data_IF_432407646030
#
_entry.id   IF_432407646030
#
_cell.length_a   1.000
_cell.length_b   1.000
_cell.length_c   1.000
_cell.angle_alpha   90.00
_cell.angle_beta   90.00
_cell.angle_gamma   90.00
#
_symmetry.space_group_name_H-M   'P 1'
#
loop_
_entity.id
_entity.type
_entity.pdbx_description
1 polymer ?
#
# COMPACT_ATOMS: atom_id res chain seq x y z
N UNK A 1 40.28 1.42 -65.50
CA UNK A 1 39.42 0.61 -65.66
C UNK A 1 38.31 0.79 -64.49
N UNK A 2 37.43 1.81 -64.67
CA UNK A 2 36.29 2.33 -65.50
C UNK A 2 34.84 1.24 -64.69
N UNK A 3 34.33 1.96 -63.60
CA UNK A 3 33.33 1.17 -62.83
C UNK A 3 32.74 1.97 -61.89
N UNK A 4 31.77 2.89 -62.41
CA UNK A 4 30.45 3.61 -62.12
C UNK A 4 29.48 3.29 -60.96
N UNK A 5 29.45 4.40 -60.31
CA UNK A 5 28.47 4.83 -59.09
C UNK A 5 26.96 4.71 -60.29
N UNK A 6 26.27 4.08 -59.31
CA UNK A 6 24.75 4.38 -59.58
C UNK A 6 24.23 5.44 -58.65
N UNK A 7 23.17 6.14 -59.01
CA UNK A 7 22.32 7.48 -59.17
C UNK A 7 21.23 7.49 -58.02
N UNK A 8 21.17 8.44 -56.95
CA UNK A 8 20.11 8.19 -56.05
C UNK A 8 18.29 8.17 -56.55
N UNK A 9 17.71 7.32 -55.59
CA UNK A 9 16.54 7.29 -56.53
C UNK A 9 15.45 8.87 -55.66
N UNK A 10 14.55 9.48 -56.08
CA UNK A 10 13.80 10.51 -56.32
C UNK A 10 12.66 9.95 -55.65
N UNK A 11 12.00 11.02 -54.51
CA UNK A 11 11.35 11.17 -53.55
C UNK A 11 9.60 11.25 -54.64
N UNK A 12 8.73 10.96 -53.96
CA UNK A 12 7.51 11.28 -54.60
C UNK A 12 6.73 12.14 -53.56
N UNK A 13 5.85 13.17 -53.76
CA UNK A 13 6.10 14.61 -53.39
C UNK A 13 4.41 14.51 -52.24
N UNK A 14 4.26 15.41 -51.51
CA UNK A 14 3.61 15.44 -50.50
C UNK A 14 2.31 15.87 -51.08
N UNK A 15 1.36 15.53 -49.87
CA UNK A 15 -0.19 15.62 -50.28
C UNK A 15 -0.65 16.57 -49.18
N UNK A 16 -0.23 17.92 -48.59
CA UNK A 16 -1.00 18.47 -47.57
C UNK A 16 -2.58 18.13 -47.48
N UNK A 17 -3.00 18.12 -46.79
CA UNK A 17 -4.59 18.74 -46.29
C UNK A 17 -4.76 19.18 -44.88
N UNK A 18 -4.55 20.51 -44.53
CA UNK A 18 -5.14 20.80 -43.28
C UNK A 18 -6.69 20.20 -42.88
N UNK A 19 -6.98 20.55 -42.24
CA UNK A 19 -8.54 20.01 -41.63
C UNK A 19 -8.00 21.18 -40.03
N UNK A 20 -9.02 22.29 -40.56
CA UNK A 20 -9.47 23.35 -39.12
C UNK A 20 -9.84 22.76 -38.00
N UNK A 21 -9.64 23.66 -37.07
CA UNK A 21 -10.23 23.81 -35.94
C UNK A 21 -11.30 23.58 -35.69
N UNK A 22 -12.11 23.73 -34.93
CA UNK A 22 -14.09 24.07 -34.66
C UNK A 22 -13.09 23.83 -33.15
N UNK A 23 -13.21 25.52 -32.29
CA UNK A 23 -13.60 25.20 -31.09
C UNK A 23 -14.99 26.06 -31.27
N UNK A 24 -15.54 25.48 -30.45
CA UNK A 24 -16.99 26.34 -29.73
C UNK A 24 -17.70 25.72 -28.21
N UNK A 25 -17.47 26.60 -27.76
CA UNK A 25 -18.18 26.94 -26.56
C UNK A 25 -19.28 26.97 -26.23
N UNK A 26 -20.11 26.34 -25.53
CA UNK A 26 -21.43 26.87 -25.19
C UNK A 26 -21.70 26.97 -23.88
N UNK A 27 -21.16 27.82 -22.55
CA UNK A 27 -22.13 28.22 -21.66
C UNK A 27 -23.13 28.63 -21.95
N UNK A 28 -24.25 27.82 -21.28
CA UNK A 28 -25.38 28.35 -20.74
C UNK A 28 -25.60 28.32 -19.49
N UNK A 29 -26.19 29.36 -18.67
CA UNK A 29 -26.19 29.39 -17.30
C UNK A 29 -28.10 29.48 -16.93
N UNK A 30 -28.64 28.42 -16.83
CA UNK A 30 -29.98 28.53 -16.35
C UNK A 30 -30.19 28.81 -15.07
N UNK A 31 -30.40 30.27 -14.59
CA UNK A 31 -31.13 30.28 -13.36
C UNK A 31 -33.37 30.14 -13.38
N UNK A 32 -33.00 29.64 -12.89
CA UNK A 32 -34.69 29.42 -12.54
C UNK A 32 -34.77 29.64 -11.26
N UNK A 33 -35.82 30.35 -11.34
CA UNK A 33 -36.11 30.95 -10.19
C UNK A 33 -37.33 30.22 -9.74
N UNK A 34 -37.81 29.40 -8.38
CA UNK A 34 -39.11 28.60 -8.32
C UNK A 34 -39.55 29.30 -6.88
N UNK A 35 -40.98 29.84 -7.27
CA UNK A 35 -41.89 30.31 -5.93
C UNK A 35 -41.90 29.32 -4.70
N UNK A 36 -41.90 29.64 -3.82
CA UNK A 36 -42.96 28.79 -2.70
C UNK A 36 -43.97 28.54 -2.31
N UNK A 37 -44.40 27.67 -2.84
CA UNK A 37 -45.54 27.44 -2.75
C UNK A 37 -45.86 25.69 -1.06
N UNK A 38 -46.31 26.87 0.15
CA UNK A 38 -46.28 25.57 1.30
C UNK A 38 -47.26 24.98 1.00
N UNK A 39 -47.36 23.57 0.48
CA UNK A 39 -48.49 22.03 0.40
C UNK A 39 -48.03 21.41 1.40
N UNK A 40 -48.59 21.11 2.58
CA UNK A 40 -48.35 19.88 3.23
C UNK A 40 -49.08 18.93 2.74
N UNK A 41 -47.98 18.09 2.56
CA UNK A 41 -48.44 16.78 1.69
C UNK A 41 -47.50 15.54 2.95
N UNK A 42 -48.53 15.13 3.81
CA UNK A 42 -48.24 14.21 4.92
C UNK A 42 -47.79 12.95 4.11
N UNK A 43 -46.91 13.09 3.22
CA UNK A 43 -45.90 11.97 2.57
C UNK A 43 -45.74 10.77 3.23
N UNK A 44 -46.29 9.57 3.52
CA UNK A 44 -45.43 8.42 4.49
C UNK A 44 -44.26 8.42 3.84
N UNK A 45 -43.28 8.40 4.01
CA UNK A 45 -41.75 7.90 3.80
C UNK A 45 -42.14 6.38 3.60
N UNK A 46 -41.42 6.00 2.83
CA UNK A 46 -41.10 4.32 2.85
C UNK A 46 -40.27 4.51 3.61
N UNK A 47 -40.33 3.51 4.76
CA UNK A 47 -39.60 2.71 5.66
C UNK A 47 -38.55 2.13 4.68
N UNK A 48 -37.29 2.18 5.04
CA UNK A 48 -36.01 1.81 4.01
C UNK A 48 -36.69 0.12 4.38
N UNK A 49 -36.64 -0.80 2.73
CA UNK A 49 -37.27 -1.60 3.27
C UNK A 49 -36.33 -2.97 4.34
N UNK A 50 -37.02 -2.93 5.31
CA UNK A 50 -36.24 -4.03 5.88
C UNK A 50 -35.35 -5.27 5.50
N UNK A 51 -34.19 -5.28 5.32
CA UNK A 51 -33.71 -6.13 5.07
C UNK A 51 -34.22 -7.76 5.22
N UNK A 52 -34.44 -8.70 4.63
CA UNK A 52 -35.19 -10.05 4.81
C UNK A 52 -33.85 -10.54 5.83
N UNK A 53 -34.31 -11.02 7.17
CA UNK A 53 -33.66 -11.22 8.02
C UNK A 53 -33.01 -13.16 7.27
N UNK A 54 -31.68 -13.25 7.19
CA UNK A 54 -31.31 -14.73 6.24
C UNK A 54 -32.17 -15.83 7.35
N UNK A 55 -32.26 -16.69 6.91
CA UNK A 55 -32.92 -18.38 7.85
C UNK A 55 -32.04 -18.57 8.44
N UNK A 56 -31.85 -18.41 10.16
CA UNK A 56 -31.48 -19.00 10.76
C UNK A 56 -30.42 -20.49 10.64
N UNK A 57 -31.34 -21.23 10.03
CA UNK A 57 -31.03 -22.71 9.83
C UNK A 57 -30.00 -22.62 8.36
N UNK A 58 -29.27 -21.58 7.47
CA UNK A 58 -28.78 -21.13 7.30
C UNK A 58 -27.16 -20.39 7.30
N UNK A 59 -27.58 -20.20 8.39
CA UNK A 59 -26.12 -19.04 8.76
C UNK A 59 -25.45 -20.40 9.90
N UNK A 60 -25.50 -21.29 10.13
CA UNK A 60 -24.12 -22.39 10.80
C UNK A 60 -23.25 -22.52 10.06
N UNK A 61 -22.58 -22.99 10.97
CA UNK A 61 -20.66 -23.29 10.16
C UNK A 61 -21.25 -24.07 9.17
N UNK A 62 -21.97 -25.41 9.20
CA UNK A 62 -21.72 -26.69 8.39
C UNK A 62 -22.81 -25.70 6.64
N UNK A 63 -23.78 -25.03 7.25
CA UNK A 63 -24.16 -24.70 6.10
C UNK A 63 -23.44 -23.43 5.54
N UNK A 64 -22.67 -22.78 5.90
CA UNK A 64 -21.36 -22.10 5.49
C UNK A 64 -20.63 -22.49 4.63
N UNK A 65 -19.95 -23.43 5.34
CA UNK A 65 -18.97 -23.55 5.03
C UNK A 65 -18.90 -25.42 4.01
N UNK A 66 -20.00 -26.12 3.93
CA UNK A 66 -20.57 -27.28 3.49
C UNK A 66 -19.87 -27.22 2.02
N UNK A 67 -20.25 -25.97 1.26
CA UNK A 67 -20.18 -26.31 -0.04
C UNK A 67 -18.16 -25.52 -0.57
N UNK A 68 -17.20 -25.50 0.42
CA UNK A 68 -15.92 -25.14 0.54
C UNK A 68 -15.14 -26.33 -0.11
N UNK A 69 -14.68 -26.00 -1.14
CA UNK A 69 -13.72 -26.58 -2.44
C UNK A 69 -12.24 -26.51 -2.43
N UNK A 70 -11.83 -25.14 -1.78
CA UNK A 70 -10.52 -24.77 -2.48
C UNK A 70 -9.49 -24.54 -1.12
N UNK A 71 -9.13 -25.50 -1.09
CA UNK A 71 -7.91 -25.74 -0.18
C UNK A 71 -8.19 -25.63 1.38
N UNK A 72 -7.43 -25.96 2.68
CA UNK A 72 -7.50 -25.51 3.57
C UNK A 72 -8.33 -24.66 3.99
N UNK A 73 -9.73 -23.89 4.72
CA UNK A 73 -10.58 -23.28 5.30
C UNK A 73 -9.64 -22.92 6.57
N UNK A 74 -9.28 -21.53 6.69
CA UNK A 74 -8.93 -20.79 7.83
C UNK A 74 -9.98 -19.81 8.10
N UNK A 75 -11.01 -19.62 9.17
CA UNK A 75 -12.18 -19.00 9.03
C UNK A 75 -12.25 -18.71 10.48
N UNK A 76 -12.08 -17.41 10.87
CA UNK A 76 -12.71 -16.23 12.04
C UNK A 76 -13.51 -15.40 11.61
N UNK A 77 -14.44 -14.84 12.53
CA UNK A 77 -15.23 -14.37 12.45
C UNK A 77 -16.13 -13.63 14.34
N UNK A 78 -16.37 -12.97 14.13
CA UNK A 78 -16.76 -12.08 15.66
C UNK A 78 -17.55 -10.60 15.52
N UNK A 79 -18.73 -10.68 16.13
CA UNK A 79 -19.44 -9.46 16.20
C UNK A 79 -18.50 -8.60 16.42
N UNK A 80 -18.64 -7.50 16.83
CA UNK A 80 -17.79 -6.21 16.88
C UNK A 80 -18.49 -5.66 18.43
N UNK A 81 -18.39 -6.02 19.09
CA UNK A 81 -19.18 -5.68 20.43
C UNK A 81 -17.89 -5.84 21.66
N UNK A 82 -17.76 -4.60 21.73
CA UNK A 82 -16.59 -4.23 22.92
C UNK A 82 -15.00 -5.32 22.82
N UNK A 83 -14.39 -5.14 23.14
CA UNK A 83 -12.79 -4.95 23.12
C UNK A 83 -12.44 -6.40 22.84
N UNK A 84 -13.25 -7.57 22.85
CA UNK A 84 -12.56 -8.66 22.29
C UNK A 84 -13.62 -9.43 21.13
N UNK A 85 -14.73 -8.61 21.19
CA UNK A 85 -15.36 -8.80 19.98
C UNK A 85 -16.07 -10.01 20.81
N UNK A 86 -17.60 -10.38 19.99
CA UNK A 86 -18.20 -11.98 20.42
C UNK A 86 -18.06 -12.93 19.18
N UNK A 87 -17.17 -14.14 19.70
CA UNK A 87 -17.08 -14.93 18.38
C UNK A 87 -18.38 -15.61 18.16
N UNK A 88 -18.19 -15.69 16.62
CA UNK A 88 -19.47 -16.38 15.75
C UNK A 88 -19.46 -17.37 15.21
N UNK A 89 -18.04 -17.45 14.55
CA UNK A 89 -17.76 -18.72 13.85
C UNK A 89 -16.14 -19.03 13.92
N UNK A 90 -15.57 -20.30 13.97
CA UNK A 90 -14.01 -20.54 14.16
C UNK A 90 -14.32 -21.74 13.11
N UNK A 91 -12.90 -21.73 12.30
CA UNK A 91 -12.96 -22.94 11.53
C UNK A 91 -11.35 -23.02 11.21
N UNK A 92 -10.69 -23.20 12.61
CA UNK A 92 -8.91 -23.50 12.45
C UNK A 92 -8.45 -21.82 12.57
N UNK A 93 -9.67 -21.41 13.07
CA UNK A 93 -9.04 -19.44 13.41
C UNK A 93 -8.04 -19.24 14.38
N UNK A 94 -7.20 -20.80 15.13
CA UNK A 94 -6.42 -20.42 15.86
C UNK A 94 -5.28 -21.22 15.49
N UNK A 95 -5.23 -21.84 14.43
CA UNK A 95 -3.77 -22.42 13.69
C UNK A 95 -3.33 -21.56 12.49
N UNK A 96 -1.97 -20.85 12.92
CA UNK A 96 -1.25 -20.03 12.00
C UNK A 96 -1.01 -20.84 11.03
N UNK A 97 -1.69 -19.89 10.25
CA UNK A 97 -1.10 -20.13 8.40
C UNK A 97 -0.73 -18.91 7.35
N UNK A 98 -0.20 -19.03 6.65
CA UNK A 98 0.44 -18.02 6.10
C UNK A 98 -0.61 -16.85 5.38
N UNK A 99 -0.21 -15.51 5.83
CA UNK A 99 -1.29 -14.77 5.82
C UNK A 99 -1.32 -13.80 4.18
N UNK A 100 -0.31 -13.99 3.06
CA UNK A 100 -0.73 -13.25 2.28
C UNK A 100 -0.51 -11.66 2.32
N UNK A 101 -1.01 -11.05 1.41
CA UNK A 101 -0.97 -9.18 1.61
C UNK A 101 -2.05 -9.49 2.63
N UNK A 102 -3.03 -9.88 3.39
CA UNK A 102 -3.90 -9.27 4.46
C UNK A 102 -2.88 -9.34 5.98
N UNK A 103 -1.57 -9.70 5.91
CA UNK A 103 -0.44 -9.09 6.46
C UNK A 103 -0.63 -7.47 6.41
N UNK A 104 -0.56 -6.87 5.95
CA UNK A 104 -0.36 -5.07 5.52
C UNK A 104 -1.42 -4.73 6.91
N UNK A 105 -2.82 -5.57 7.07
CA UNK A 105 -2.92 -4.81 7.88
C UNK A 105 -2.59 -4.90 9.29
N UNK A 106 -1.67 -6.22 9.71
CA UNK A 106 -1.33 -6.02 10.74
C UNK A 106 0.04 -4.31 10.61
N UNK A 107 0.36 -4.75 9.88
CA UNK A 107 1.52 -3.64 9.28
C UNK A 107 1.31 -2.40 9.26
N UNK A 108 -0.44 -1.78 9.11
CA UNK A 108 -0.89 -0.89 8.82
C UNK A 108 -1.26 -0.38 10.63
N UNK A 109 -1.75 -1.03 11.45
CA UNK A 109 -1.83 -1.13 12.59
C UNK A 109 -0.66 -0.54 13.42
N UNK A 110 0.43 -1.20 13.21
CA UNK A 110 2.03 -0.98 13.83
C UNK A 110 2.44 0.51 13.94
N UNK A 111 2.25 0.54 12.22
CA UNK A 111 2.64 1.89 11.70
C UNK A 111 1.64 3.07 12.06
N UNK A 112 0.79 3.05 12.38
CA UNK A 112 -0.26 4.28 12.48
C UNK A 112 -0.25 4.30 14.26
N UNK A 113 0.12 3.07 15.41
CA UNK A 113 0.54 2.86 16.71
C UNK A 113 2.02 3.38 16.88
N UNK A 114 2.77 2.88 16.78
CA UNK A 114 4.23 3.08 16.51
C UNK A 114 4.57 4.00 15.83
N UNK A 115 4.64 4.65 14.80
CA UNK A 115 5.48 5.63 14.15
C UNK A 115 4.61 7.37 14.15
N UNK A 116 2.97 6.87 14.46
CA UNK A 116 2.22 7.99 14.67
C UNK A 116 1.64 8.63 13.56
N UNK A 117 0.30 8.73 13.11
CA UNK A 117 -0.32 9.06 11.66
C UNK A 117 0.12 9.90 11.13
N UNK A 118 0.68 11.29 12.04
CA UNK A 118 1.15 12.29 11.04
C UNK A 118 2.50 12.64 10.92
N UNK A 119 3.40 11.65 11.26
CA UNK A 119 5.00 11.34 11.03
C UNK A 119 4.97 11.23 9.80
N UNK A 120 6.34 12.01 8.98
CA UNK A 120 6.41 11.94 7.94
C UNK A 120 7.98 11.25 7.45
N UNK A 121 8.20 10.87 6.62
CA UNK A 121 9.77 9.99 6.28
C UNK A 121 10.67 11.33 5.52
N UNK A 122 11.63 11.27 6.18
CA UNK A 122 12.70 12.82 5.44
C UNK A 122 14.00 11.52 4.93
N UNK A 123 14.06 13.00 3.58
CA UNK A 123 14.77 12.91 2.99
C UNK A 123 15.82 13.61 3.14
N UNK A 124 16.96 13.83 3.07
CA UNK A 124 18.12 14.89 3.57
C UNK A 124 19.23 14.83 2.48
N UNK A 125 19.77 16.59 2.87
CA UNK A 125 21.10 16.61 2.27
C UNK A 125 21.81 17.15 3.08
N UNK A 126 23.25 16.45 3.35
CA UNK A 126 23.79 17.22 4.27
C UNK A 126 25.10 18.52 3.80
N UNK A 127 25.96 18.71 4.07
CA UNK A 127 27.89 19.23 3.80
C UNK A 127 28.26 18.05 3.92
N UNK A 128 29.00 17.33 2.83
CA UNK A 128 30.14 16.91 3.42
C UNK A 128 31.18 16.84 4.10
N UNK A 129 32.27 16.13 3.81
CA UNK A 129 33.67 16.70 4.82
C UNK A 129 34.17 17.40 3.98
N UNK A 130 34.10 17.90 2.67
CA UNK A 130 35.01 18.82 1.74
C UNK A 130 33.87 19.88 1.46
N UNK A 131 34.28 20.95 1.34
CA UNK A 131 33.56 21.72 0.18
C UNK A 131 32.97 21.73 -0.89
N UNK A 132 33.89 20.51 -1.63
CA UNK A 132 32.73 20.40 -3.32
C UNK A 132 31.96 19.15 -2.83
N UNK A 133 31.45 18.66 -1.73
CA UNK A 133 31.10 16.94 -1.44
C UNK A 133 29.33 17.09 -0.88
N UNK A 134 28.58 16.95 -1.27
CA UNK A 134 27.26 16.51 -0.61
C UNK A 134 27.07 15.06 0.13
N UNK A 135 26.28 15.16 0.95
CA UNK A 135 25.74 13.34 1.03
C UNK A 135 24.45 13.60 1.20
N UNK A 136 24.03 12.83 0.18
CA UNK A 136 22.12 12.19 0.52
C UNK A 136 21.95 11.18 1.12
N UNK A 137 21.26 11.53 2.68
CA UNK A 137 21.09 10.72 3.88
C UNK A 137 19.54 10.10 3.36
N UNK A 138 18.91 8.86 3.04
CA UNK A 138 17.85 8.31 2.73
C UNK A 138 17.22 7.80 4.09
N UNK A 139 15.80 8.11 4.32
CA UNK A 139 15.54 8.04 6.05
C UNK A 139 14.32 6.72 5.56
N UNK A 140 14.78 6.36 4.33
CA UNK A 140 13.69 5.08 4.14
C UNK A 140 12.01 5.10 3.58
N UNK A 141 11.90 6.50 3.00
CA UNK A 141 10.87 7.36 2.17
C UNK A 141 11.05 6.25 1.07
N UNK A 142 10.31 5.59 0.42
CA UNK A 142 9.97 4.64 -0.70
C UNK A 142 9.22 5.65 -2.16
N UNK A 143 8.86 6.63 -1.60
CA UNK A 143 7.60 7.64 -2.48
C UNK A 143 8.23 8.63 -3.02
N UNK A 144 9.88 8.87 -2.90
CA UNK A 144 10.42 9.73 -3.19
C UNK A 144 10.42 9.68 -4.78
N UNK A 145 9.89 10.67 -5.42
CA UNK A 145 10.38 11.05 -7.00
C UNK A 145 11.51 11.66 -7.38
N UNK A 146 11.41 10.78 -8.80
CA UNK A 146 12.23 11.54 -9.44
C UNK A 146 12.04 12.32 -11.09
N UNK A 147 10.74 12.25 -10.36
CA UNK A 147 9.87 12.97 -11.69
C UNK A 147 10.16 14.69 -11.62
N UNK A 148 9.54 15.57 -12.27
CA UNK A 148 9.54 16.97 -12.21
C UNK A 148 8.84 17.52 -10.93
N UNK A 149 8.88 18.31 -10.39
CA UNK A 149 7.66 18.68 -9.01
C UNK A 149 6.30 19.43 -10.23
N UNK A 150 5.16 18.46 -9.61
CA UNK A 150 3.67 19.03 -10.04
C UNK A 150 3.42 17.91 -11.00
N UNK A 151 4.35 16.77 -11.62
CA UNK A 151 4.24 15.56 -11.67
C UNK A 151 3.65 14.75 -11.32
N UNK A 152 2.59 13.87 -11.42
CA UNK A 152 2.12 12.97 -10.79
C UNK A 152 2.06 11.62 -10.99
N UNK A 153 3.03 11.03 -10.12
CA UNK A 153 3.55 9.35 -10.11
C UNK A 153 2.38 8.51 -9.19
N UNK A 154 2.97 7.08 -9.07
CA UNK A 154 2.13 6.37 -8.43
C UNK A 154 1.69 6.71 -7.50
N UNK A 155 2.24 7.54 -6.47
CA UNK A 155 2.43 7.69 -4.66
C UNK A 155 2.18 9.22 -4.85
N UNK A 156 1.07 9.35 -4.94
CA UNK A 156 0.21 10.92 -4.38
C UNK A 156 1.09 11.83 -3.39
N UNK A 157 0.80 12.89 -3.71
CA UNK A 157 1.51 13.69 -2.85
C UNK A 157 3.36 13.29 -2.48
N UNK A 158 3.79 12.73 -3.57
CA UNK A 158 5.09 12.67 -3.43
C UNK A 158 6.45 13.81 -3.07
N UNK A 159 7.40 13.28 -2.17
CA UNK A 159 8.47 14.48 -2.38
C UNK A 159 8.94 14.64 -3.64
N UNK A 160 9.52 15.56 -4.45
CA UNK A 160 11.08 15.32 -5.50
C UNK A 160 11.72 15.81 -5.39
N UNK A 161 12.92 14.79 -5.94
CA UNK A 161 14.09 15.17 -5.79
C UNK A 161 14.65 16.86 -6.11
N UNK A 162 13.92 17.37 -7.46
CA UNK A 162 14.39 18.67 -7.91
C UNK A 162 13.77 19.68 -6.95
N UNK A 163 13.23 19.65 -6.39
CA UNK A 163 12.77 20.26 -4.57
C UNK A 163 14.06 20.36 -4.31
N UNK A 164 14.25 18.89 -3.27
CA UNK A 164 15.72 18.90 -2.75
C UNK A 164 16.87 19.38 -3.06
N UNK A 165 17.30 19.49 -4.68
CA UNK A 165 18.17 20.17 -5.50
C UNK A 165 18.30 21.03 -5.32
N UNK A 166 17.03 21.79 -5.56
CA UNK A 166 17.01 23.70 -5.26
C UNK A 166 17.40 24.00 -3.84
N UNK A 167 16.56 23.29 -3.04
CA UNK A 167 17.15 23.76 -1.58
C UNK A 167 18.24 23.35 -1.46
N UNK A 168 19.83 22.49 -1.68
CA UNK A 168 20.50 22.35 -1.21
C UNK A 168 21.74 23.22 -2.42
N UNK A 169 21.51 23.83 -3.19
CA UNK A 169 21.78 24.66 -4.36
C UNK A 169 21.71 26.49 -4.12
N UNK A 170 20.19 26.50 -3.35
CA UNK A 170 20.17 28.08 -2.58
C UNK A 170 21.00 27.62 -1.17
N UNK A 171 20.80 26.80 -0.19
CA UNK A 171 21.42 26.43 0.71
C UNK A 171 22.81 27.05 0.39
N UNK A 172 23.73 26.31 0.09
CA UNK A 172 25.00 26.29 -0.74
C UNK A 172 25.62 27.79 -1.31
N UNK A 173 24.67 28.89 -2.17
CA UNK A 173 24.87 29.78 -2.71
C UNK A 173 24.94 31.19 -1.59
N UNK A 174 23.87 31.00 -0.61
CA UNK A 174 23.52 31.98 0.82
C UNK A 174 25.11 32.18 1.93
N UNK A 175 25.74 30.45 1.87
CA UNK A 175 27.09 30.32 2.20
C UNK A 175 27.71 30.75 1.65
N UNK A 176 28.70 31.88 2.58
CA UNK A 176 29.84 33.23 2.16
C UNK A 176 30.86 31.42 1.89
N UNK A 177 30.82 30.51 2.06
CA UNK A 177 32.44 30.12 2.20
C UNK A 177 32.14 28.60 1.39
N UNK A 178 30.61 28.38 1.07
CA UNK A 178 30.08 27.55 -0.02
C UNK A 178 30.04 28.33 -1.39
N UNK A 179 29.47 29.88 -1.81
CA UNK A 179 29.03 29.98 -2.16
C UNK A 179 30.62 29.97 -3.64
N UNK A 180 29.90 30.11 -4.88
CA UNK A 180 31.00 29.93 -5.77
C UNK A 180 31.70 28.41 -5.96
N UNK A 181 31.79 27.29 -4.74
CA UNK A 181 32.77 26.70 -4.97
C UNK A 181 31.63 25.24 -5.55
N UNK A 182 32.16 24.76 -6.62
CA UNK A 182 30.79 23.63 -7.51
C UNK A 182 31.42 22.39 -6.39
N UNK A 183 29.58 21.78 -6.65
CA UNK A 183 29.89 20.37 -6.06
C UNK A 183 30.53 19.48 -7.75
N UNK A 184 31.14 18.72 -6.54
CA UNK A 184 31.58 17.90 -7.49
C UNK A 184 31.44 16.31 -7.03
N UNK A 185 30.75 16.19 -5.75
CA UNK A 185 30.93 14.57 -5.26
C UNK A 185 29.35 14.43 -4.43
N UNK A 186 28.83 13.77 -4.95
CA UNK A 186 27.51 13.55 -4.20
C UNK A 186 27.77 11.82 -3.66
N UNK A 187 27.88 11.89 -1.96
CA UNK A 187 27.94 10.89 -1.06
C UNK A 187 26.57 10.56 -1.12
N UNK A 188 26.43 8.95 -0.61
CA UNK A 188 25.30 8.76 -0.10
C UNK A 188 25.36 7.70 1.36
N UNK A 189 24.13 8.13 2.04
CA UNK A 189 24.61 7.46 3.16
C UNK A 189 22.86 6.61 3.43
N UNK A 190 22.49 5.47 3.33
CA UNK A 190 21.84 4.19 2.96
C UNK A 190 21.88 3.26 4.40
N UNK A 191 22.73 3.80 5.21
CA UNK A 191 22.71 2.91 6.93
C UNK A 191 21.27 2.47 7.16
N UNK A 192 20.30 3.30 7.15
CA UNK A 192 19.54 3.53 8.27
C UNK A 192 18.96 1.69 7.93
N UNK A 193 18.61 0.98 7.29
CA UNK A 193 18.09 0.07 7.26
C UNK A 193 19.46 -1.13 7.27
N UNK A 194 19.23 -2.37 8.34
CA UNK A 194 20.51 -3.16 7.76
C UNK A 194 20.26 -4.62 7.19
N UNK A 195 21.16 -5.82 7.24
CA UNK A 195 20.62 -6.98 6.73
C UNK A 195 20.29 -7.27 5.37
N UNK A 196 19.87 -7.72 4.58
CA UNK A 196 19.33 -8.50 3.04
C UNK A 196 18.36 -6.92 2.88
N UNK A 197 18.90 -6.29 1.37
CA UNK A 197 17.66 -5.41 0.67
C UNK A 197 16.59 -6.71 0.30
N UNK A 198 16.85 -7.88 -0.50
CA UNK A 198 15.79 -8.76 -0.61
C UNK A 198 16.15 -9.33 0.18
N UNK A 199 14.88 -10.09 0.72
CA UNK A 199 14.83 -11.90 1.20
C UNK A 199 14.83 -12.78 0.58
N UNK A 200 15.47 -13.85 0.65
CA UNK A 200 15.98 -14.75 0.20
C UNK A 200 14.35 -15.83 -0.30
N UNK A 201 13.34 -15.62 0.78
CA UNK A 201 11.82 -15.81 0.72
C UNK A 201 11.06 -15.54 -0.32
N UNK A 202 11.64 -14.31 -0.50
CA UNK A 202 10.57 -13.86 -1.75
C UNK A 202 10.99 -13.97 -3.34
N UNK A 203 10.18 -14.26 -4.40
CA UNK A 203 10.01 -14.45 -5.49
C UNK A 203 10.72 -13.73 -6.60
N UNK A 204 11.39 -13.80 -6.91
CA UNK A 204 11.87 -13.17 -8.28
C UNK A 204 10.81 -12.46 -9.02
N UNK A 205 9.93 -12.97 -9.38
CA UNK A 205 9.02 -13.09 -10.08
C UNK A 205 7.75 -11.01 -9.53
N UNK A 206 8.22 -10.96 -8.46
CA UNK A 206 7.68 -10.08 -7.77
C UNK A 206 8.17 -8.59 -7.64
N UNK A 207 9.73 -8.79 -8.32
CA UNK A 207 10.41 -7.49 -9.06
C UNK A 207 10.33 -7.52 -10.17
N UNK A 208 9.90 -9.04 -10.85
CA UNK A 208 9.74 -8.58 -12.97
C UNK A 208 8.75 -7.98 -12.41
N UNK A 209 7.58 -8.72 -11.87
CA UNK A 209 6.30 -8.17 -12.07
C UNK A 209 5.17 -6.77 -11.52
N UNK A 210 6.50 -6.11 -10.19
CA UNK A 210 6.79 -5.03 -9.65
C UNK A 210 6.11 -4.96 -8.74
N UNK A 211 5.49 -5.83 -7.89
CA UNK A 211 4.82 -5.67 -6.65
C UNK A 211 6.47 -5.16 -5.41
N UNK A 212 7.11 -5.76 -5.52
CA UNK A 212 7.96 -5.83 -4.64
C UNK A 212 9.54 -4.74 -4.99
N UNK A 213 10.40 -4.41 -4.19
CA UNK A 213 11.53 -3.41 -4.68
C UNK A 213 12.73 -4.63 -3.59
N UNK A 214 14.29 -3.78 -4.07
CA UNK A 214 15.25 -4.12 -2.87
C UNK A 214 14.41 -3.11 -1.56
N UNK A 215 14.48 -3.54 -0.56
CA UNK A 215 14.35 -2.41 0.64
C UNK A 215 15.42 -2.31 0.79
N UNK A 216 15.87 -0.51 0.63
CA UNK A 216 17.01 0.29 0.96
C UNK A 216 16.10 1.66 1.36
N UNK A 217 17.16 2.07 2.25
CA UNK A 217 17.22 3.50 2.70
C UNK A 217 16.92 4.75 2.31
N UNK A 218 17.12 4.64 1.02
CA UNK A 218 16.77 5.58 -0.35
C UNK A 218 16.63 4.76 -1.31
N UNK A 219 15.41 5.05 -2.01
CA UNK A 219 15.32 4.81 -3.36
C UNK A 219 14.67 6.24 -4.16
N UNK A 220 13.94 5.88 -4.87
CA UNK A 220 12.98 7.33 -5.89
C UNK A 220 12.12 5.76 -6.47
N UNK A 221 10.75 6.43 -6.51
CA UNK A 221 9.36 5.78 -6.98
C UNK A 221 9.28 4.24 -6.76
N UNK A 222 9.77 3.95 -5.74
CA UNK A 222 9.73 2.81 -4.95
C UNK A 222 10.19 1.59 -6.33
N UNK A 223 11.92 2.38 -6.77
CA UNK A 223 12.99 1.81 -7.72
C UNK A 223 11.74 1.11 -8.78
N UNK A 224 10.88 1.85 -9.42
CA UNK A 224 10.02 0.99 -10.49
C UNK A 224 11.17 1.98 -12.08
N UNK A 225 10.74 0.91 -12.68
CA UNK A 225 11.19 1.65 -14.28
C UNK A 225 10.21 2.70 -14.50
N UNK A 226 9.36 2.55 -14.75
CA UNK A 226 8.54 3.61 -15.18
C UNK A 226 7.60 4.21 -13.66
N UNK A 227 7.84 5.38 -13.52
CA UNK A 227 7.41 5.63 -12.03
C UNK A 227 5.87 6.18 -12.40
N UNK A 228 4.97 6.17 -13.70
CA UNK A 228 3.47 6.42 -13.44
C UNK A 228 3.26 4.97 -13.86
N UNK A 229 3.81 3.78 -14.02
CA UNK A 229 2.99 2.64 -13.98
C UNK A 229 3.42 1.64 -12.17
N UNK A 230 2.23 1.67 -11.83
CA UNK A 230 2.06 1.03 -10.66
C UNK A 230 2.29 -0.58 -10.67
N UNK A 231 2.71 -1.57 -11.02
CA UNK A 231 3.21 -2.65 -11.55
C UNK A 231 4.20 -2.89 -12.26
N UNK A 232 5.42 -1.32 -12.49
CA UNK A 232 6.45 -1.50 -13.23
C UNK A 232 7.42 -2.12 -12.63
N UNK A 233 8.31 -3.04 -13.90
CA UNK A 233 9.56 -3.79 -13.29
C UNK A 233 9.90 -3.01 -12.49
N UNK A 234 10.65 -3.44 -11.51
CA UNK A 234 11.83 -3.27 -10.13
C UNK A 234 12.86 -3.18 -10.50
N UNK A 235 13.97 -2.26 -10.46
CA UNK A 235 15.50 -2.59 -10.40
C UNK A 235 16.35 -3.39 -9.54
N UNK A 236 17.52 -3.72 -9.37
CA UNK A 236 18.63 -4.26 -8.59
C UNK A 236 19.20 -3.04 -8.06
N UNK A 237 19.47 -2.16 -8.46
CA UNK A 237 20.29 -0.98 -7.75
C UNK A 237 19.68 0.49 -7.47
N UNK A 238 18.45 0.33 -6.40
CA UNK A 238 17.28 1.25 -6.44
C UNK A 238 18.79 2.58 -5.79
N UNK A 239 19.52 2.54 -4.57
CA UNK A 239 20.42 3.48 -4.17
C UNK A 239 21.24 3.95 -5.29
N UNK A 240 21.60 3.04 -6.00
CA UNK A 240 22.57 3.76 -7.26
C UNK A 240 21.74 4.82 -8.31
N UNK A 241 20.31 4.38 -8.46
CA UNK A 241 19.36 5.07 -9.31
C UNK A 241 19.22 6.44 -8.89
N UNK A 242 18.52 6.65 -7.63
CA UNK A 242 18.20 7.34 -6.95
C UNK A 242 19.44 8.57 -7.02
N UNK A 243 20.88 7.87 -6.87
CA UNK A 243 22.14 8.84 -6.22
C UNK A 243 21.95 9.35 -7.86
N UNK A 244 22.13 8.40 -8.96
CA UNK A 244 22.77 8.81 -10.44
C UNK A 244 21.49 10.36 -10.54
N UNK A 245 20.20 10.06 -10.04
CA UNK A 245 18.85 10.51 -10.28
C UNK A 245 19.43 11.94 -9.53
N UNK A 246 19.58 12.20 -8.28
CA UNK A 246 19.57 13.31 -7.95
C UNK A 246 21.07 14.07 -7.89
N UNK A 247 22.47 13.14 -8.59
CA UNK A 247 23.81 14.14 -9.13
C UNK A 247 23.24 14.77 -10.38
N UNK A 248 22.61 14.33 -11.26
CA UNK A 248 22.13 15.14 -12.95
C UNK A 248 21.38 16.31 -12.36
N UNK A 249 20.58 16.07 -10.98
CA UNK A 249 20.02 17.64 -10.88
C UNK A 249 20.84 18.65 -10.06
N UNK A 250 22.27 18.27 -9.73
CA UNK A 250 22.96 19.01 -9.07
C UNK A 250 23.95 19.69 -10.03
N UNK A 251 24.27 19.16 -11.22
CA UNK A 251 24.98 20.01 -12.49
C UNK A 251 25.84 17.91 -13.07
N UNK A 252 26.32 18.83 -14.23
CA UNK A 252 26.63 17.45 -15.65
C UNK A 252 28.08 16.72 -14.97
N UNK A 253 28.78 17.21 -13.78
CA UNK A 253 30.08 17.10 -13.61
C UNK A 253 30.23 16.42 -11.96
N UNK A 254 28.53 16.04 -11.70
CA UNK A 254 28.89 15.84 -10.20
C UNK A 254 28.58 14.19 -10.44
N UNK A 255 29.81 13.32 -9.46
CA UNK A 255 30.28 12.42 -9.47
C UNK A 255 29.41 11.23 -8.34
N UNK A 256 28.63 10.48 -8.55
CA UNK A 256 28.11 9.83 -7.50
C UNK A 256 28.43 8.47 -7.51
N UNK A 257 29.56 8.32 -7.89
CA UNK A 257 30.31 6.75 -7.37
C UNK A 257 31.05 6.12 -6.65
N UNK A 258 30.90 6.94 -5.76
CA UNK A 258 31.75 6.89 -4.21
C UNK A 258 30.81 5.69 -3.54
N UNK A 259 31.99 4.65 -2.70
CA UNK A 259 31.42 4.22 -1.57
C UNK A 259 29.89 4.60 -0.64
N UNK A 260 28.91 4.25 -0.06
CA UNK A 260 28.13 4.02 0.65
C UNK A 260 29.35 4.70 1.95
N UNK A 261 28.58 5.74 2.78
CA UNK A 261 29.32 6.89 3.81
C UNK A 261 28.27 6.93 5.17
N UNK A 262 28.53 7.30 6.50
CA UNK A 262 27.79 7.33 7.07
C UNK A 262 27.95 9.19 7.39
N UNK A 263 26.99 10.03 7.32
CA UNK A 263 26.81 11.58 7.72
C UNK A 263 27.43 11.74 8.79
N UNK A 264 28.22 12.31 9.00
CA UNK A 264 28.80 12.81 10.75
C UNK A 264 27.73 13.56 11.44
N UNK A 265 27.56 13.15 12.27
CA UNK A 265 26.87 13.86 13.13
C UNK A 265 26.76 15.37 13.03
N UNK A 266 25.58 16.23 12.98
CA UNK A 266 25.72 17.52 13.29
C UNK A 266 26.54 18.15 12.08
N UNK A 267 26.46 17.80 10.72
CA UNK A 267 27.07 18.40 9.61
C UNK A 267 25.52 19.00 9.03
N UNK A 268 25.72 20.26 8.59
CA UNK A 268 24.60 21.51 7.92
C UNK A 268 23.96 20.86 7.35
N UNK A 269 22.81 20.89 7.17
CA UNK A 269 21.72 20.56 6.54
C UNK A 269 21.64 21.40 5.30
N UNK A 270 21.54 20.90 4.21
CA UNK A 270 21.49 21.57 2.91
C UNK A 270 19.74 21.85 2.71
N UNK A 271 19.36 20.69 2.54
CA UNK A 271 17.92 20.56 1.90
C UNK A 271 17.27 19.35 2.94
N UNK A 272 15.72 19.45 2.65
CA UNK A 272 15.26 18.33 3.42
C UNK A 272 13.73 18.06 2.79
N UNK A 273 13.29 16.75 2.36
CA UNK A 273 12.22 16.67 1.88
C UNK A 273 11.37 15.62 2.62
N UNK A 274 10.17 15.44 2.61
CA UNK A 274 9.55 14.77 3.26
C UNK A 274 8.51 14.12 2.67
N UNK A 275 7.96 12.93 3.14
CA UNK A 275 7.46 12.27 2.50
C UNK A 275 5.45 12.54 2.84
N UNK A 276 4.47 12.25 2.63
CA UNK A 276 3.24 11.80 2.77
C UNK A 276 3.08 11.93 4.48
N UNK A 277 2.45 11.75 4.93
CA UNK A 277 1.72 11.50 6.64
C UNK A 277 2.27 9.90 6.41
N UNK A 278 2.32 9.52 7.61
CA UNK A 278 2.12 7.94 7.59
C UNK A 278 0.33 7.50 7.55
N UNK A 279 -0.76 8.13 7.94
CA UNK A 279 -2.06 7.83 7.08
C UNK A 279 -2.24 7.45 6.39
N UNK A 280 -1.16 8.42 5.59
CA UNK A 280 -2.15 8.57 3.88
C UNK A 280 -1.16 7.47 3.35
N UNK A 281 0.32 7.17 3.72
CA UNK A 281 1.12 6.35 3.30
C UNK A 281 -0.04 4.89 3.76
N UNK A 282 -0.45 4.55 4.76
CA UNK A 282 -1.22 3.52 5.01
C UNK A 282 -2.41 3.54 3.91
N UNK A 283 -3.18 4.39 4.45
CA UNK A 283 -4.11 4.03 3.53
C UNK A 283 -3.79 3.62 1.73
N UNK A 284 -2.86 4.38 0.92
CA UNK A 284 -2.36 3.60 -0.31
C UNK A 284 -2.38 2.50 -0.32
N UNK A 285 -1.05 2.24 0.90
CA UNK A 285 -0.56 0.90 1.28
C UNK A 285 -2.07 -0.31 1.38
N UNK A 286 -2.94 0.13 2.23
CA UNK A 286 -4.20 -1.16 2.15
C UNK A 286 -4.95 -1.19 0.68
N UNK A 287 -4.74 -0.20 0.41
CA UNK A 287 -6.01 0.44 -1.18
C UNK A 287 -5.62 -0.85 -2.31
N UNK A 288 -4.01 -0.58 -2.53
CA UNK A 288 -3.26 -0.64 -3.11
C UNK A 288 -2.48 -1.85 -3.61
N UNK A 289 -2.59 -2.73 -1.78
CA UNK A 289 -2.02 -3.64 -1.91
C UNK A 289 -0.01 -3.44 -2.12
N UNK A 290 0.36 -1.70 -1.50
CA UNK A 290 1.82 -2.04 -2.10
C UNK A 290 2.75 -2.99 -0.79
N UNK A 291 3.95 -3.86 -1.63
CA UNK A 291 4.41 -4.23 -0.62
C UNK A 291 5.95 -4.17 -0.65
N UNK A 292 6.44 -3.06 -1.21
CA UNK A 292 7.54 -2.15 -0.99
C UNK A 292 7.04 -0.85 0.32
N UNK A 293 6.08 -0.24 0.15
CA UNK A 293 5.63 0.93 1.58
C UNK A 293 5.25 -0.28 2.66
N UNK A 294 4.50 -1.36 2.68
CA UNK A 294 4.21 -2.56 4.06
C UNK A 294 5.89 -2.38 4.51
N UNK A 295 6.78 -3.14 3.72
CA UNK A 295 7.80 -3.75 4.12
C UNK A 295 8.56 -2.50 4.96
N UNK A 296 8.87 -1.67 4.28
CA UNK A 296 9.62 -0.10 4.37
C UNK A 296 8.82 0.41 5.90
N UNK A 297 7.36 0.52 6.10
CA UNK A 297 6.82 1.05 6.97
C UNK A 297 6.72 -0.49 8.14
N UNK A 298 7.51 -1.29 8.04
CA UNK A 298 7.18 -2.32 9.12
C UNK A 298 8.61 -2.76 9.85
N UNK A 299 9.80 -2.20 8.67
CA UNK A 299 11.14 -1.95 9.57
C UNK A 299 11.49 -0.48 9.61
N UNK A 300 10.17 0.34 9.73
CA UNK A 300 10.11 1.86 10.14
C UNK A 300 10.13 1.48 11.85
N UNK A 301 8.88 0.85 12.00
CA UNK A 301 8.36 0.44 13.19
C UNK A 301 9.65 -0.59 14.50
N UNK A 302 10.21 -1.15 13.50
CA UNK A 302 10.82 -1.88 14.25
C UNK A 302 12.37 -1.22 15.04
N UNK A 303 12.96 -0.15 14.06
CA UNK A 303 13.51 0.92 14.60
C UNK A 303 13.03 1.66 15.50
N UNK A 304 11.90 2.43 15.73
CA UNK A 304 10.78 3.04 16.22
C UNK A 304 10.99 2.72 17.83
N UNK A 305 10.51 1.18 17.49
CA UNK A 305 9.90 0.75 18.74
C UNK A 305 11.68 0.10 19.69
N UNK A 306 12.67 0.44 18.64
CA UNK A 306 14.02 0.10 19.38
C UNK A 306 14.23 -1.60 19.37
N UNK A 307 13.85 -1.78 18.42
CA UNK A 307 14.01 -3.70 18.16
C UNK A 307 15.05 -4.17 17.48
N UNK A 308 15.21 -2.82 15.64
CA UNK A 308 16.02 -2.79 14.97
C UNK A 308 15.99 -2.60 13.68
N UNK A 309 16.77 -2.40 12.76
CA UNK A 309 17.02 -1.95 11.47
C UNK A 309 17.13 -3.45 10.41
N UNK A 310 17.17 -3.87 10.64
CA UNK A 310 17.03 -5.51 10.08
C UNK A 310 15.56 -5.84 9.93
N UNK A 311 15.34 -6.24 8.61
CA UNK A 311 14.13 -7.54 8.22
C UNK A 311 13.69 -8.14 9.10
N UNK A 312 14.49 -8.96 10.50
CA UNK A 312 14.30 -9.99 10.96
C UNK A 312 14.23 -9.22 12.10
N UNK A 313 14.31 -7.97 12.41
CA UNK A 313 13.46 -7.21 13.75
C UNK A 313 11.95 -6.84 13.59
N UNK A 314 11.63 -7.00 12.59
CA UNK A 314 9.76 -6.54 12.48
C UNK A 314 9.46 -7.74 13.31
N UNK A 315 9.61 -9.12 13.86
CA UNK A 315 9.30 -10.05 14.28
C UNK A 315 9.09 -9.50 16.34
N UNK A 316 10.15 -8.77 16.33
CA UNK A 316 9.46 -8.10 18.26
C UNK A 316 8.99 -6.55 17.12
N UNK A 317 9.47 -5.84 16.48
CA UNK A 317 8.98 -4.37 16.65
C UNK A 317 7.21 -4.44 16.29
N UNK A 318 6.56 -5.28 15.27
CA UNK A 318 5.36 -5.21 15.19
C UNK A 318 4.70 -5.47 16.41
N UNK A 319 4.64 -6.24 17.32
CA UNK A 319 3.98 -6.65 18.53
C UNK A 319 4.41 -5.77 19.36
N UNK A 320 5.68 -5.08 19.59
CA UNK A 320 5.77 -4.07 20.35
C UNK A 320 5.17 -3.05 19.96
N UNK A 321 4.94 -2.50 19.11
CA UNK A 321 3.91 -1.09 18.29
C UNK A 321 2.86 -1.24 18.75
N UNK A 322 2.13 -3.02 18.75
CA UNK A 322 0.82 -3.39 19.29
C UNK A 322 0.60 -3.95 20.93
N UNK A 323 1.79 -3.67 21.45
CA UNK A 323 1.42 -4.23 22.85
C UNK A 323 0.15 -3.66 23.43
N UNK A 324 0.00 -2.37 23.25
CA UNK A 324 -1.33 -1.82 24.11
C UNK A 324 -3.14 -2.75 23.41
N UNK A 325 -2.75 -2.91 22.19
CA UNK A 325 -4.22 -3.57 21.66
C UNK A 325 -4.41 -4.82 22.49
N UNK A 326 -3.45 -5.41 23.26
CA UNK A 326 -3.79 -7.14 23.77
C UNK A 326 -4.11 -7.79 22.75
N UNK A 327 -3.36 -8.08 22.02
CA UNK A 327 -3.50 -9.27 20.52
C UNK A 327 -2.53 -10.94 20.90
N UNK A 328 -3.39 -11.41 20.74
CA UNK A 328 -2.75 -12.83 21.17
C UNK A 328 -1.40 -13.33 20.44
N UNK A 329 0.05 -12.50 20.63
CA UNK A 329 0.74 -13.70 19.70
C UNK A 329 1.66 -14.85 19.51
N UNK A 330 0.78 -15.76 20.61
CA UNK A 330 1.33 -17.37 20.30
C UNK A 330 1.03 -17.97 19.13
N UNK A 331 2.60 -18.41 18.22
CA UNK A 331 2.35 -18.74 17.25
C UNK A 331 2.35 -17.88 16.12
N UNK A 332 2.73 -16.91 16.55
CA UNK A 332 3.09 -15.63 15.58
C UNK A 332 4.27 -15.90 15.04
N UNK A 333 5.03 -15.60 13.33
CA UNK A 333 6.28 -15.60 12.78
C UNK A 333 5.71 -14.63 12.06
N UNK A 334 6.82 -13.39 12.95
CA UNK A 334 6.58 -12.64 11.24
C UNK A 334 8.52 -12.96 10.52
N UNK A 335 7.64 -13.11 9.48
CA UNK A 335 9.34 -12.78 8.15
C UNK A 335 9.60 -11.92 7.52
N UNK A 336 8.59 -10.63 6.66
CA UNK A 336 7.97 -9.87 6.58
C UNK A 336 6.96 -8.77 6.72
N UNK A 337 6.98 -7.57 6.38
CA UNK A 337 5.85 -6.76 6.66
C UNK A 337 4.97 -6.53 5.82
N UNK A 338 5.16 -7.49 4.61
CA UNK A 338 4.17 -7.18 3.53
C UNK A 338 3.29 -8.35 3.26
N UNK A 339 3.39 -9.08 3.60
CA UNK A 339 3.27 -10.91 3.62
C UNK A 339 3.63 -11.26 2.20
N UNK A 340 4.34 -11.05 1.51
CA UNK A 340 4.89 -11.74 0.60
C UNK A 340 5.88 -12.66 0.50
N UNK A 341 6.12 -13.21 2.11
CA UNK A 341 7.02 -14.70 2.09
C UNK A 341 6.04 -15.72 2.93
N UNK A 342 5.76 -16.85 2.14
CA UNK A 342 4.60 -17.67 2.71
C UNK A 342 5.40 -18.31 4.18
N UNK A 343 6.46 -18.43 4.38
CA UNK A 343 6.80 -18.48 5.66
C UNK A 343 6.16 -17.69 6.66
N UNK A 344 5.62 -16.50 6.84
CA UNK A 344 4.70 -15.88 7.73
C UNK A 344 3.64 -17.13 8.11
N UNK A 345 3.38 -16.56 9.38
CA UNK A 345 2.47 -17.61 10.24
C UNK A 345 2.05 -16.81 11.36
N UNK A 346 0.44 -16.83 11.09
CA UNK A 346 -0.21 -16.00 12.04
C UNK A 346 -1.67 -16.62 12.26
N UNK A 347 -2.49 -16.52 13.15
CA UNK A 347 -4.09 -16.98 13.37
C UNK A 347 -4.65 -16.43 12.63
N UNK A 348 -5.78 -16.87 11.90
CA UNK A 348 -7.05 -15.75 11.02
C UNK A 348 -7.44 -15.28 12.60
N UNK A 349 -7.53 -15.61 13.68
CA UNK A 349 -8.17 -15.16 15.05
C UNK A 349 -7.85 -14.25 15.51
N UNK A 350 -6.13 -13.72 15.19
CA UNK A 350 -5.60 -12.98 15.59
C UNK A 350 -6.01 -11.46 14.59
N UNK A 351 -5.95 -11.83 13.06
CA UNK A 351 -6.19 -10.91 12.25
C UNK A 351 -7.77 -10.56 12.88
N UNK A 352 -8.84 -11.48 13.09
CA UNK A 352 -10.28 -10.96 13.34
C UNK A 352 -10.23 -10.33 14.23
N UNK A 353 -9.31 -10.69 15.80
CA UNK A 353 -9.43 -9.57 16.53
C UNK A 353 -8.91 -7.99 16.35
N UNK A 354 -7.75 -8.06 15.69
CA UNK A 354 -7.46 -6.79 15.70
C UNK A 354 -8.01 -5.77 14.23
N UNK A 355 -9.14 -6.78 13.88
CA UNK A 355 -10.11 -6.20 13.03
C UNK A 355 -11.47 -5.35 14.00
N UNK A 356 -11.92 -6.13 14.91
CA UNK A 356 -12.51 -5.35 15.84
C UNK A 356 -11.78 -4.30 16.36
N UNK A 357 -10.79 -4.27 16.91
CA UNK A 357 -10.01 -2.74 17.15
C UNK A 357 -10.22 -1.92 16.18
N UNK A 358 -10.29 -2.13 15.24
CA UNK A 358 -9.85 -1.27 13.83
C UNK A 358 -12.02 -0.71 13.64
N UNK A 359 -12.73 -1.73 13.89
CA UNK A 359 -14.48 -1.07 13.61
C UNK A 359 -14.55 -0.58 14.91
N UNK A 360 -14.15 -0.40 16.03
CA UNK A 360 -14.08 0.32 17.22
C UNK A 360 -13.49 1.82 16.82
N UNK A 361 -13.02 1.86 15.84
CA UNK A 361 -11.80 3.01 16.07
C UNK A 361 -10.87 3.41 17.26
N UNK A 362 -10.05 2.17 18.25
CA UNK A 362 -9.20 2.52 18.52
C UNK A 362 -8.01 3.56 18.64
N UNK A 363 -7.97 4.29 19.41
CA UNK A 363 -7.09 5.24 19.31
C UNK A 363 -6.61 5.56 17.22
N UNK A 364 -5.49 5.37 16.82
CA UNK A 364 -5.83 5.97 15.44
C UNK A 364 -6.09 4.71 14.48
N UNK A 365 -6.35 3.64 14.92
CA UNK A 365 -7.20 2.26 14.03
C UNK A 365 -8.58 3.52 13.53
N UNK A 366 -8.80 3.92 13.25
CA UNK A 366 -9.76 4.48 12.56
C UNK A 366 -9.20 4.62 11.02
N UNK A 367 -7.42 5.46 11.05
CA UNK A 367 -7.26 5.40 9.65
C UNK A 367 -6.96 4.04 8.61
N UNK A 368 -6.72 2.59 9.97
CA UNK A 368 -6.66 1.56 9.03
C UNK A 368 -7.84 1.23 8.21
N UNK A 369 -8.81 1.18 9.13
CA UNK A 369 -10.67 1.06 8.69
C UNK A 369 -10.52 2.25 7.12
N UNK A 370 -10.32 3.26 7.37
CA UNK A 370 -10.45 3.97 5.74
C UNK A 370 -9.78 3.68 5.17
N UNK A 371 -8.77 3.19 5.06
CA UNK A 371 -7.39 2.53 4.44
C UNK A 371 -8.08 1.33 3.19
N UNK A 372 -9.14 0.62 3.67
CA UNK A 372 -9.82 -0.68 3.60
C UNK A 372 -10.07 -0.63 2.00
N UNK A 373 -9.57 -1.44 0.80
CA UNK A 373 -10.90 -1.49 0.22
C UNK A 373 -11.98 -2.21 0.06
N UNK A 374 -13.14 -1.24 -0.58
CA UNK A 374 -14.39 -1.23 -0.46
C UNK A 374 -14.77 -2.57 -1.15
N UNK A 375 -15.84 -3.69 -1.31
CA UNK A 375 -16.12 -4.48 -2.11
C UNK A 375 -17.06 -4.21 -3.38
N UNK A 376 -16.77 -4.44 -4.62
CA UNK A 376 -17.19 -3.89 -5.60
C UNK A 376 -16.77 -2.52 -5.69
N UNK A 377 -16.30 -1.89 -5.36
CA UNK A 377 -15.82 0.12 -5.63
C UNK A 377 -14.75 0.57 -5.48
N UNK A 378 -13.55 -0.16 -4.63
CA UNK A 378 -12.54 0.26 -4.58
C UNK A 378 -11.34 -0.60 -4.34
N UNK A 379 -10.28 -0.22 -4.76
CA UNK A 379 -8.88 -0.84 -4.58
C UNK A 379 -8.84 -2.67 -5.05
N UNK A 380 -8.30 -3.46 -4.68
CA UNK A 380 -7.98 -4.73 -5.11
C UNK A 380 -9.27 -5.66 -4.43
N UNK A 381 -10.75 -4.89 -4.48
CA UNK A 381 -12.10 -5.41 -4.25
C UNK A 381 -13.01 -4.80 -5.31
N UNK A 382 -12.25 -3.88 -5.77
CA UNK A 382 -13.21 -3.54 -7.39
C UNK A 382 -12.82 -4.48 -8.42
N UNK A 383 -11.40 -4.92 -8.17
CA UNK A 383 -10.98 -5.24 -9.83
C UNK A 383 -10.94 -6.83 -10.00
N UNK A 384 -10.91 -7.29 -11.22
CA UNK A 384 -10.40 -8.71 -11.46
C UNK A 384 -12.15 -9.37 -11.01
N UNK A 385 -12.84 -8.77 -11.18
CA UNK A 385 -14.45 -9.70 -11.22
C UNK A 385 -14.99 -9.84 -9.56
N UNK A 386 -14.86 -9.21 -8.52
CA UNK A 386 -14.70 -9.13 -7.27
C UNK A 386 -15.94 -8.72 -6.79
N UNK A 387 -16.73 -9.74 -6.37
CA UNK A 387 -18.08 -9.41 -5.40
C UNK A 387 -19.56 -9.54 -6.62
N UNK A 388 -19.29 -10.14 -7.61
CA UNK A 388 -20.40 -10.45 -8.77
C UNK A 388 -21.34 -11.10 -8.32
N UNK A 389 -22.25 -11.01 -9.37
CA UNK A 389 -23.71 -12.45 -9.08
C UNK A 389 -23.73 -12.18 -7.63
N UNK A 390 -24.25 -13.25 -6.86
CA UNK A 390 -24.73 -13.40 -6.03
C UNK A 390 -23.98 -12.73 -4.88
N UNK A 391 -22.90 -12.49 -4.77
CA UNK A 391 -21.76 -11.27 -4.10
C UNK A 391 -22.14 -10.26 -4.13
N UNK A 392 -22.60 -9.66 -4.99
CA UNK A 392 -23.17 -8.26 -5.47
C UNK A 392 -24.18 -7.71 -4.43
N UNK A 393 -24.85 -8.47 -3.15
CA UNK A 393 -25.32 -8.20 -2.24
C UNK A 393 -24.62 -7.34 -1.08
N UNK A 394 -23.44 -8.04 -0.89
CA UNK A 394 -22.36 -7.59 -0.29
C UNK A 394 -21.43 -6.19 -1.07
N UNK A 395 -21.67 -5.89 -2.04
CA UNK A 395 -20.92 -4.84 -2.84
C UNK A 395 -21.47 -3.39 -2.02
N UNK A 396 -20.58 -2.69 -1.63
CA UNK A 396 -20.40 -1.19 -0.62
C UNK A 396 -20.78 -1.78 0.74
N UNK A 397 -20.72 -2.97 1.17
CA UNK A 397 -21.29 -3.28 2.54
C UNK A 397 -20.20 -4.08 2.77
N UNK A 398 -18.95 -4.48 2.53
CA UNK A 398 -17.61 -5.03 2.97
C UNK A 398 -16.38 -4.06 2.41
N UNK A 399 -15.45 -3.73 3.94
CA UNK A 399 -14.32 -3.50 3.62
C UNK A 399 -13.39 -4.11 4.08
N UNK A 400 -12.11 -4.10 3.24
CA UNK A 400 -11.03 -5.30 3.73
C UNK A 400 -10.18 -5.55 3.09
N UNK A 401 -9.02 -6.45 3.40
CA UNK A 401 -8.18 -6.52 3.01
C UNK A 401 -7.83 -7.88 2.10
N UNK A 402 -6.84 -8.20 0.44
CA UNK A 402 -7.35 -8.87 0.24
C UNK A 402 -5.84 -9.64 0.71
N UNK A 403 -5.69 -11.03 0.05
CA UNK A 403 -4.18 -11.67 0.17
C UNK A 403 -4.32 -13.00 -0.56
N UNK A 404 -2.65 -12.78 -1.57
CA UNK A 404 -2.96 -13.81 -2.76
C UNK A 404 -1.34 -14.35 -2.84
N UNK A 405 -1.35 -15.10 -2.73
CA UNK A 405 0.02 -16.15 -2.99
C UNK A 405 0.12 -17.28 -3.92
N UNK A 406 0.74 -18.17 -4.39
CA UNK A 406 0.87 -19.11 -5.48
C UNK A 406 -0.27 -20.40 -4.70
N UNK A 407 -0.32 -20.66 -3.41
CA UNK A 407 -0.95 -21.65 -2.70
C UNK A 407 -2.27 -21.08 -1.75
N UNK A 408 -2.10 -19.53 -1.90
CA UNK A 408 -2.90 -18.93 -0.53
C UNK A 408 -3.72 -17.87 -0.93
N UNK A 409 -4.88 -17.83 -0.72
CA UNK A 409 -5.96 -16.44 -1.00
C UNK A 409 -6.80 -15.96 0.05
N UNK A 410 -7.01 -15.08 0.34
CA UNK A 410 -7.54 -14.62 1.69
C UNK A 410 -8.04 -13.15 1.36
N UNK A 411 -9.07 -13.03 2.94
CA UNK A 411 -9.32 -11.72 3.05
C UNK A 411 -9.62 -11.76 4.42
N UNK A 412 -9.53 -10.50 4.80
CA UNK A 412 -9.91 -10.09 5.88
C UNK A 412 -10.34 -8.85 6.25
N UNK A 413 -11.73 -8.53 7.21
CA UNK A 413 -12.38 -7.09 7.02
C UNK A 413 -13.32 -6.95 7.91
N UNK A 414 -13.94 -6.54 7.56
CA UNK A 414 -15.34 -5.89 8.56
C UNK A 414 -16.74 -5.86 7.67
N UNK A 415 -17.53 -6.70 7.59
CA UNK A 415 -18.93 -6.94 7.09
C UNK A 415 -20.25 -5.59 7.67
N UNK A 416 -20.29 -5.11 7.03
CA UNK A 416 -21.60 -4.03 7.74
C UNK A 416 -22.62 -5.13 7.67
N UNK A 417 -23.69 -6.03 8.67
CA UNK A 417 -24.16 -7.45 8.39
C UNK A 417 -25.98 -6.52 7.80
N UNK A 418 -26.72 -7.19 7.61
CA UNK A 418 -27.92 -6.87 6.84
C UNK A 418 -29.11 -6.62 8.03
N UNK A 419 -28.83 -7.14 9.27
CA UNK A 419 -29.08 -6.57 10.56
C UNK A 419 -28.73 -5.69 11.13
N UNK A 420 -27.57 -5.06 10.56
CA UNK A 420 -27.07 -4.00 11.28
C UNK A 420 -25.94 -4.16 12.16
N UNK A 421 -25.53 -5.33 12.80
CA UNK A 421 -24.28 -5.46 13.06
C UNK A 421 -23.25 -5.76 12.41
N UNK A 422 -22.18 -5.16 12.85
CA UNK A 422 -20.96 -5.33 12.50
C UNK A 422 -20.10 -6.91 12.80
N UNK A 423 -19.52 -7.09 11.83
CA UNK A 423 -19.14 -8.51 11.53
C UNK A 423 -17.62 -8.39 11.00
N UNK A 424 -16.23 -8.68 12.01
CA UNK A 424 -15.20 -8.68 11.87
C UNK A 424 -14.96 -10.01 11.66
N UNK A 425 -13.90 -10.32 10.12
CA UNK A 425 -13.48 -11.76 9.86
C UNK A 425 -12.14 -11.74 9.22
N UNK A 426 -11.96 -13.14 9.31
CA UNK A 426 -10.75 -13.36 8.42
C UNK A 426 -11.24 -15.05 8.00
N UNK A 427 -10.95 -14.74 6.37
CA UNK A 427 -11.12 -15.80 5.60
C UNK A 427 -9.81 -16.59 4.91
N UNK A 428 -9.09 -17.36 4.61
CA UNK A 428 -7.87 -17.73 4.29
C UNK A 428 -8.29 -19.24 3.62
N UNK A 429 -8.01 -19.24 2.49
CA UNK A 429 -8.00 -20.83 1.60
C UNK A 429 -6.23 -20.79 1.75
N UNK A 430 -5.62 -22.15 2.39
CA UNK A 430 -4.09 -22.52 2.66
C UNK A 430 -4.24 -23.23 1.78
N UNK A 431 -2.92 -23.93 1.43
CA UNK A 431 -2.78 -25.06 0.30
C UNK A 431 -3.65 -25.12 -0.73
N UNK A 432 -3.93 -24.23 -1.34
CA UNK A 432 -4.61 -24.02 -2.36
C UNK A 432 -3.81 -25.09 -3.78
N UNK A 433 -4.31 -25.88 -4.65
CA UNK A 433 -3.81 -27.07 -6.04
C UNK A 433 -3.39 -25.44 -6.59
N UNK A 434 -2.42 -25.25 -7.16
CA UNK A 434 -1.82 -24.69 -8.25
C UNK A 434 -2.59 -24.23 -9.98
N UNK A 435 -3.42 -25.56 -9.43
CA UNK A 435 -4.00 -25.69 -11.25
C UNK A 435 -5.83 -26.01 -11.08
N UNK A 436 -5.89 -24.99 -9.64
CA UNK A 436 -7.52 -24.45 -9.37
C UNK A 436 -7.21 -22.74 -9.72
N UNK A 437 -8.11 -22.05 -11.05
CA UNK A 437 -7.78 -20.51 -11.16
C UNK A 437 -7.81 -19.98 -9.64
N UNK A 438 -7.14 -18.82 -9.49
CA UNK A 438 -6.97 -18.10 -8.57
C UNK A 438 -8.78 -17.08 -8.02
N UNK A 439 -8.98 -17.42 -9.31
CA UNK A 439 -10.52 -16.67 -9.84
C UNK A 439 -12.09 -17.91 -8.74
N UNK A 440 -11.34 -19.19 -8.64
CA UNK A 440 -12.04 -19.92 -7.90
C UNK A 440 -12.31 -19.54 -6.43
N UNK A 441 -10.93 -19.64 -6.25
CA UNK A 441 -10.93 -19.45 -4.89
C UNK A 441 -11.12 -17.90 -4.46
N UNK A 442 -11.14 -16.80 -5.08
CA UNK A 442 -11.32 -15.55 -4.79
C UNK A 442 -13.12 -15.83 -4.36
N UNK A 443 -13.61 -16.79 -5.65
CA UNK A 443 -15.14 -16.59 -6.14
C UNK A 443 -16.12 -16.79 -4.35
N UNK A 444 -15.39 -17.99 -4.04
CA UNK A 444 -15.81 -18.82 -2.88
C UNK A 444 -15.20 -18.09 -1.51
N UNK A 445 -14.51 -16.78 -1.30
CA UNK A 445 -14.00 -16.33 -0.40
C UNK A 445 -15.03 -15.17 -0.10
N UNK A 446 -15.03 -14.83 -1.29
CA UNK A 446 -16.19 -13.56 -1.36
C UNK A 446 -18.01 -14.08 -1.21
N UNK A 447 -18.03 -14.92 -1.61
CA UNK A 447 -19.13 -16.06 -1.06
C UNK A 447 -19.54 -16.22 0.32
N UNK A 448 -18.19 -16.30 0.85
CA UNK A 448 -18.45 -16.68 1.91
C UNK A 448 -18.43 -15.29 3.26
N UNK A 449 -17.73 -14.50 2.64
CA UNK A 449 -17.92 -13.43 2.99
C UNK A 449 -18.98 -12.11 2.49
N UNK A 450 -20.09 -12.78 2.04
CA UNK A 450 -21.11 -12.03 1.46
C UNK A 450 -22.34 -12.71 2.32
N UNK A 451 -22.03 -14.03 2.78
CA UNK A 451 -22.52 -14.66 3.71
C UNK A 451 -22.60 -14.26 4.99
N UNK A 452 -21.69 -14.03 5.58
CA UNK A 452 -21.03 -13.30 6.78
C UNK A 452 -22.33 -11.79 6.94
N UNK A 453 -22.58 -11.27 5.39
CA UNK A 453 -23.39 -10.11 5.71
C UNK A 453 -24.74 -10.00 5.54
N UNK A 454 -25.18 -11.37 5.17
CA UNK A 454 -26.42 -11.76 5.26
C UNK A 454 -26.74 -12.16 6.52
N UNK A 455 -25.94 -12.94 7.24
CA UNK A 455 -26.36 -13.68 8.77
C UNK A 455 -26.16 -12.77 9.86
N UNK A 456 -25.36 -11.59 9.91
CA UNK A 456 -25.08 -11.02 10.86
C UNK A 456 -24.58 -11.92 12.31
N UNK A 457 -25.77 -11.62 13.02
CA UNK A 457 -25.69 -12.17 14.55
C UNK A 457 -26.05 -13.22 14.61
N UNK A 458 -27.11 -13.87 13.81
CA UNK A 458 -27.04 -14.81 13.46
C UNK A 458 -26.80 -16.00 13.83
N UNK A 459 -25.19 -15.99 13.54
CA UNK A 459 -23.72 -16.91 13.24
C UNK A 459 -23.47 -17.29 13.99
N UNK A 460 -23.84 -16.72 15.81
CA UNK A 460 -23.51 -17.32 16.84
C UNK A 460 -25.02 -18.13 17.72
N UNK A 461 -25.81 -18.40 16.71
CA UNK A 461 -27.10 -19.03 17.52
C UNK A 461 -27.09 -20.28 17.47
#
# INVERSE_FOLDING_TARGET
>A
MTGSRPAPARRPPGRSRSVRRRRDAVLAAVVATAVVGVGLVTGILPSPAGGASADPASCTVDALTGGWSTGTLHLSAAEVDGDAGRALLDVRGDVPAATASTMKVLTAAAAVEGLGPDRRIATRVVQGARADTVVLVGGGDPTLSRLPSGTDGVYPDAPHLDDLARQVLDARRADPDLAGVPIRRLQVDSGLFTGPAWLPEWPLEARRGGSMSNITALMVDGDRDDPAEAYSRRGEKAVARAADAFAALLGDDVAADGPLVTAAPGSAVLGTVESAPVRDLVGYMLTHSDDTLAETLARLVAIETGAGSAAADIRSGTPAALADLDLPTDGVVLVDGSGLSDANRVPAALLTRLMVRVAEHRGDLAIVDAGLAVAGRTGTLAEGGRFTGEADAAAGRIRGKTGTLERMHGLTGIADAADGTEVAFTIWAEDVDPSVPAESARAEIDALATDLHRCGGALGG
#
